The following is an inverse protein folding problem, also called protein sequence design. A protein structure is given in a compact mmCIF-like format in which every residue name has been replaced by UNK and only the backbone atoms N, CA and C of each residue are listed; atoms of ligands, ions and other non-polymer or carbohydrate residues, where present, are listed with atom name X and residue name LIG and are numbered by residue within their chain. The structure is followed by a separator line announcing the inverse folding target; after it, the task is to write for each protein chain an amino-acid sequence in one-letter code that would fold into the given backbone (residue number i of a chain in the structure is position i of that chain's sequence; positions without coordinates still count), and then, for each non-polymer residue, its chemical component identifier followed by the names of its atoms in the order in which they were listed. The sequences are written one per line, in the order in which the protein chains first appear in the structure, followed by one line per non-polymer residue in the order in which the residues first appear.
data_IF_232463721043
#
_entry.id   IF_232463721043
#
_cell.length_a   1.000
_cell.length_b   1.000
_cell.length_c   1.000
_cell.angle_alpha   90.00
_cell.angle_beta   90.00
_cell.angle_gamma   90.00
#
_symmetry.space_group_name_H-M   'P 1'
#
loop_
_entity.id
_entity.type
_entity.pdbx_description
1 polymer ?
#
# COMPACT_ATOMS: atom_id res chain seq x y z
N UNK A 1 -48.46 3.59 -4.82
CA UNK A 1 -48.75 1.69 -5.19
C UNK A 1 -47.83 2.06 -6.86
N UNK A 2 -46.37 1.99 -6.71
CA UNK A 2 -45.17 1.84 -7.99
C UNK A 2 -43.96 1.84 -7.48
N UNK A 3 -44.01 1.04 -6.67
CA UNK A 3 -42.29 1.20 -5.42
C UNK A 3 -43.17 -0.74 -6.07
N UNK A 4 -42.65 -1.27 -6.69
CA UNK A 4 -42.96 -2.88 -6.96
C UNK A 4 -42.35 -3.61 -7.71
N UNK A 5 -42.06 -2.41 -9.02
CA UNK A 5 -41.25 -3.00 -10.30
C UNK A 5 -39.81 -2.84 -10.39
N UNK A 6 -38.99 -2.26 -9.78
CA UNK A 6 -37.87 -2.45 -10.32
C UNK A 6 -36.74 -3.15 -9.75
N UNK A 7 -37.36 -4.48 -8.34
CA UNK A 7 -36.47 -4.87 -8.08
C UNK A 7 -36.55 -6.43 -9.13
N UNK A 8 -37.95 -6.64 -9.44
CA UNK A 8 -37.56 -7.82 -10.12
C UNK A 8 -36.95 -8.10 -11.20
N UNK A 9 -36.92 -6.99 -11.96
CA UNK A 9 -36.22 -7.35 -13.51
C UNK A 9 -34.49 -7.13 -13.38
N UNK A 10 -34.23 -6.50 -11.89
CA UNK A 10 -32.38 -6.36 -11.71
C UNK A 10 -32.17 -8.16 -11.20
N UNK A 11 -33.26 -8.30 -10.57
CA UNK A 11 -32.89 -10.12 -9.64
C UNK A 11 -32.66 -10.77 -10.71
N UNK A 12 -33.71 -11.13 -12.03
CA UNK A 12 -33.73 -11.88 -13.23
C UNK A 12 -32.86 -11.76 -14.41
N UNK A 13 -32.52 -10.01 -14.04
CA UNK A 13 -31.05 -10.33 -14.51
C UNK A 13 -30.00 -10.86 -14.50
N UNK A 14 -29.72 -10.59 -12.94
CA UNK A 14 -28.65 -10.90 -12.30
C UNK A 14 -28.76 -12.36 -12.20
N UNK A 15 -29.64 -13.20 -12.15
CA UNK A 15 -29.69 -14.93 -11.75
C UNK A 15 -30.03 -15.31 -13.54
N UNK A 16 -30.14 -14.64 -14.79
CA UNK A 16 -30.55 -15.29 -16.01
C UNK A 16 -27.88 -14.99 -16.48
N UNK A 17 -27.58 -13.99 -15.94
CA UNK A 17 -26.54 -13.61 -16.01
C UNK A 17 -25.72 -14.63 -15.43
N UNK A 18 -25.70 -15.06 -14.52
CA UNK A 18 -24.96 -16.18 -13.12
C UNK A 18 -25.28 -17.52 -13.80
N UNK A 19 -27.01 -17.92 -14.09
CA UNK A 19 -27.14 -19.12 -14.60
C UNK A 19 -26.68 -19.72 -15.98
N UNK A 20 -26.76 -18.48 -16.84
CA UNK A 20 -26.21 -18.51 -18.35
C UNK A 20 -24.74 -18.47 -18.66
N UNK A 21 -23.79 -17.96 -17.93
CA UNK A 21 -22.55 -18.08 -17.42
C UNK A 21 -21.85 -19.38 -16.74
N UNK A 22 -22.87 -19.95 -15.71
CA UNK A 22 -22.30 -21.18 -15.05
C UNK A 22 -22.78 -22.29 -16.00
N UNK A 23 -23.98 -22.37 -16.86
CA UNK A 23 -23.78 -23.88 -17.81
C UNK A 23 -23.08 -23.57 -18.71
N UNK A 24 -22.78 -22.39 -19.45
CA UNK A 24 -22.04 -22.76 -20.94
C UNK A 24 -20.92 -23.15 -20.25
N UNK A 25 -19.95 -22.08 -19.18
CA UNK A 25 -18.18 -22.61 -18.67
C UNK A 25 -18.28 -23.95 -18.08
N UNK A 26 -19.66 -24.32 -17.03
CA UNK A 26 -19.54 -26.06 -16.81
C UNK A 26 -19.58 -27.09 -18.02
N UNK A 27 -20.37 -26.67 -18.85
CA UNK A 27 -20.17 -28.19 -19.90
C UNK A 27 -18.74 -27.43 -20.79
N UNK A 28 -18.24 -26.42 -20.89
CA UNK A 28 -17.23 -26.47 -21.71
C UNK A 28 -16.37 -27.31 -21.08
N UNK A 29 -16.43 -27.09 -19.68
CA UNK A 29 -14.94 -27.72 -18.52
C UNK A 29 -15.47 -29.02 -18.36
N UNK A 30 -16.51 -29.16 -18.35
CA UNK A 30 -16.61 -30.66 -18.26
C UNK A 30 -16.09 -31.59 -19.85
N UNK A 31 -16.46 -30.87 -20.72
CA UNK A 31 -16.03 -31.40 -22.01
C UNK A 31 -14.64 -31.40 -22.30
N UNK A 32 -14.07 -30.54 -21.77
CA UNK A 32 -12.04 -30.65 -21.91
C UNK A 32 -11.78 -31.48 -20.85
N UNK A 33 -12.77 -31.89 -19.44
CA UNK A 33 -12.16 -32.88 -18.43
C UNK A 33 -12.57 -33.86 -19.67
N UNK A 34 -13.56 -34.57 -20.06
CA UNK A 34 -13.55 -35.97 -20.79
C UNK A 34 -12.52 -36.29 -21.48
N UNK A 35 -12.60 -34.76 -22.65
CA UNK A 35 -11.22 -34.51 -23.51
C UNK A 35 -9.93 -35.15 -22.88
N UNK A 36 -9.56 -34.72 -21.47
CA UNK A 36 -8.21 -35.22 -21.01
C UNK A 36 -8.07 -36.38 -20.15
N UNK A 37 -9.51 -37.14 -19.57
CA UNK A 37 -10.13 -38.04 -19.71
C UNK A 37 -10.54 -39.12 -20.22
N UNK A 38 -9.96 -39.65 -21.05
CA UNK A 38 -9.74 -40.98 -22.18
C UNK A 38 -10.46 -41.64 -21.20
N UNK A 39 -11.71 -41.88 -21.78
CA UNK A 39 -12.43 -43.00 -20.84
C UNK A 39 -11.66 -44.15 -19.88
N UNK A 40 -12.63 -44.39 -19.19
CA UNK A 40 -12.28 -45.53 -18.07
C UNK A 40 -10.91 -45.51 -16.91
N UNK A 41 -11.49 -45.60 -15.62
CA UNK A 41 -10.63 -46.32 -14.72
C UNK A 41 -9.13 -46.20 -14.52
N UNK A 42 -9.19 -45.20 -13.60
CA UNK A 42 -8.42 -45.13 -12.23
C UNK A 42 -6.42 -45.27 -12.90
N UNK A 43 -5.97 -44.46 -11.59
CA UNK A 43 -4.49 -44.23 -11.28
C UNK A 43 -4.12 -43.01 -11.86
N UNK A 44 -3.66 -42.11 -10.99
CA UNK A 44 -3.22 -40.25 -11.31
C UNK A 44 -1.52 -40.61 -11.40
N UNK A 45 -1.19 -40.58 -12.41
CA UNK A 45 -0.19 -40.15 -13.15
C UNK A 45 0.30 -38.95 -13.78
N UNK A 46 1.82 -38.50 -14.26
CA UNK A 46 1.91 -37.43 -15.33
C UNK A 46 1.74 -37.17 -16.17
N UNK A 47 0.68 -36.86 -17.06
CA UNK A 47 0.43 -36.92 -18.86
C UNK A 47 1.96 -35.96 -18.79
N UNK A 48 2.18 -37.20 -19.88
CA UNK A 48 3.46 -36.37 -20.69
C UNK A 48 2.86 -35.78 -21.92
N UNK A 49 2.93 -34.36 -22.21
CA UNK A 49 2.63 -33.53 -23.00
C UNK A 49 3.88 -33.32 -24.30
N UNK A 50 4.10 -34.30 -25.04
CA UNK A 50 4.72 -34.38 -26.35
C UNK A 50 3.84 -34.37 -27.22
N UNK A 51 3.39 -33.01 -27.85
CA UNK A 51 2.61 -32.71 -28.98
C UNK A 51 2.13 -31.24 -29.11
N UNK A 52 1.93 -30.47 -27.58
CA UNK A 52 1.72 -28.99 -27.98
C UNK A 52 2.67 -28.04 -27.99
N UNK A 53 2.45 -27.32 -29.45
CA UNK A 53 3.41 -26.34 -29.83
C UNK A 53 3.32 -25.47 -28.26
N UNK A 54 4.84 -25.15 -28.01
CA UNK A 54 5.34 -24.09 -27.17
C UNK A 54 4.17 -22.92 -26.49
N UNK A 55 3.80 -22.01 -27.20
CA UNK A 55 2.95 -20.91 -27.15
C UNK A 55 1.58 -21.48 -26.53
N UNK A 56 1.26 -22.60 -26.95
CA UNK A 56 -0.28 -23.32 -26.20
C UNK A 56 0.21 -23.69 -24.52
N UNK A 57 0.96 -24.25 -25.00
CA UNK A 57 1.47 -24.58 -22.98
C UNK A 57 1.55 -23.15 -22.38
N UNK A 58 2.01 -22.44 -22.85
CA UNK A 58 2.17 -20.96 -22.14
C UNK A 58 1.12 -19.90 -22.00
N UNK A 59 0.17 -20.39 -22.71
CA UNK A 59 -1.21 -19.96 -22.82
C UNK A 59 -2.00 -20.51 -21.77
N UNK A 60 -1.98 -22.12 -21.80
CA UNK A 60 -2.44 -22.78 -20.75
C UNK A 60 -2.11 -22.75 -19.38
N UNK A 61 -0.23 -22.20 -19.44
CA UNK A 61 0.06 -21.98 -17.97
C UNK A 61 -0.38 -20.92 -17.49
N UNK A 62 -0.34 -19.60 -18.63
CA UNK A 62 -1.04 -18.45 -18.18
C UNK A 62 -2.69 -18.24 -17.57
N UNK A 63 -3.30 -19.54 -17.96
CA UNK A 63 -4.89 -19.56 -18.02
C UNK A 63 -5.34 -20.25 -16.22
N UNK A 64 -4.84 -21.58 -16.04
CA UNK A 64 -4.29 -21.75 -15.20
C UNK A 64 -3.47 -21.28 -13.67
N UNK A 65 -3.08 -20.16 -13.89
CA UNK A 65 -2.50 -19.70 -12.55
C UNK A 65 -3.63 -18.43 -12.65
N UNK A 66 -4.15 -18.35 -13.40
CA UNK A 66 -5.44 -17.30 -12.91
C UNK A 66 -6.61 -17.59 -12.13
N UNK A 67 -6.93 -18.48 -11.59
CA UNK A 67 -7.94 -19.62 -11.10
C UNK A 67 -7.81 -19.75 -9.12
N UNK A 68 -6.55 -19.75 -8.94
CA UNK A 68 -6.27 -19.99 -7.34
C UNK A 68 -6.16 -18.90 -6.63
N UNK A 69 -7.40 -17.89 -6.33
CA UNK A 69 -7.45 -16.91 -5.57
C UNK A 69 -8.15 -17.59 -3.97
N UNK A 70 -7.09 -17.37 -3.39
CA UNK A 70 -7.15 -17.43 -1.99
C UNK A 70 -5.81 -16.20 -1.10
N UNK A 71 -6.43 -14.79 -1.94
CA UNK A 71 -5.60 -13.45 -1.60
C UNK A 71 -4.91 -13.32 -0.41
N UNK A 72 -5.33 -13.90 0.97
CA UNK A 72 -5.38 -13.66 1.79
C UNK A 72 -3.24 -14.56 2.39
N UNK A 73 -2.93 -15.57 1.67
CA UNK A 73 -1.60 -16.42 1.56
C UNK A 73 -0.74 -15.82 1.16
N UNK A 74 -0.96 -15.26 0.01
CA UNK A 74 0.08 -15.17 -1.17
C UNK A 74 0.56 -13.37 -0.28
N UNK A 75 0.35 -12.86 0.60
CA UNK A 75 0.59 -11.85 1.29
C UNK A 75 2.24 -12.34 2.18
N UNK A 76 1.97 -13.41 2.31
CA UNK A 76 3.13 -13.78 3.48
C UNK A 76 3.63 -14.67 2.99
N UNK A 77 3.96 -15.33 2.12
CA UNK A 77 4.11 -16.18 1.23
C UNK A 77 4.17 -16.52 -0.48
N UNK A 78 5.60 -16.19 -0.85
CA UNK A 78 5.60 -16.73 -2.24
C UNK A 78 5.05 -18.72 -2.79
N UNK A 79 4.96 -18.50 -3.86
CA UNK A 79 3.99 -19.91 -4.14
C UNK A 79 5.53 -21.07 -4.09
N UNK A 80 6.95 -20.68 -3.40
CA UNK A 80 7.79 -21.48 -2.70
C UNK A 80 7.96 -21.38 -1.42
N UNK A 81 7.01 -21.18 -0.76
CA UNK A 81 7.33 -20.93 1.09
C UNK A 81 8.56 -19.71 1.51
N UNK A 82 9.11 -18.83 0.50
CA UNK A 82 9.73 -17.95 1.29
C UNK A 82 8.99 -16.32 1.29
N UNK A 83 9.33 -16.24 2.78
CA UNK A 83 8.99 -14.64 3.49
C UNK A 83 9.60 -13.47 2.65
N UNK A 84 10.37 -13.46 1.81
CA UNK A 84 11.23 -12.44 1.11
C UNK A 84 10.53 -11.07 0.37
N UNK A 85 9.52 -11.25 0.12
CA UNK A 85 8.11 -9.51 -0.28
C UNK A 85 8.16 -9.08 0.89
N UNK A 86 7.67 -9.74 1.79
CA UNK A 86 7.33 -9.11 3.41
C UNK A 86 8.21 -8.55 3.97
N UNK A 87 9.22 -9.22 4.19
CA UNK A 87 11.11 -9.10 4.35
C UNK A 87 11.22 -7.71 3.92
N UNK A 88 11.91 -7.94 2.42
CA UNK A 88 12.24 -7.07 1.84
C UNK A 88 11.17 -5.21 2.08
N UNK A 89 9.83 -5.24 1.64
CA UNK A 89 8.84 -4.09 1.85
C UNK A 89 9.25 -3.50 3.15
N UNK A 90 9.18 -4.53 4.28
CA UNK A 90 9.43 -4.18 5.99
C UNK A 90 10.68 -3.42 6.63
N UNK A 91 11.71 -4.51 5.37
CA UNK A 91 13.17 -4.03 5.55
C UNK A 91 13.53 -2.64 4.55
N UNK A 92 12.79 -2.48 3.51
CA UNK A 92 12.94 -0.89 3.00
C UNK A 92 12.25 0.32 4.53
N UNK A 93 11.23 0.61 4.72
CA UNK A 93 11.16 1.10 5.83
C UNK A 93 10.97 1.36 6.87
N UNK A 94 11.84 0.59 7.58
CA UNK A 94 11.74 0.48 8.78
C UNK A 94 12.02 1.45 10.02
N UNK A 95 12.85 2.32 9.61
CA UNK A 95 12.91 3.61 10.21
C UNK A 95 12.32 4.51 10.15
N UNK A 96 12.02 4.48 8.89
CA UNK A 96 10.99 5.65 8.34
C UNK A 96 10.08 6.53 9.62
N UNK A 97 9.55 5.77 9.92
CA UNK A 97 7.98 6.46 11.03
C UNK A 97 8.90 7.01 12.33
N UNK A 98 9.90 6.30 12.64
CA UNK A 98 10.58 6.64 13.94
C UNK A 98 11.30 7.59 14.13
N UNK A 99 11.98 7.96 12.35
CA UNK A 99 12.32 9.24 12.70
C UNK A 99 11.79 10.18 12.34
N UNK A 100 10.73 10.21 11.68
CA UNK A 100 9.86 11.25 11.79
C UNK A 100 8.71 11.60 13.64
N UNK A 101 8.77 10.25 14.30
CA UNK A 101 8.03 10.53 15.57
C UNK A 101 8.95 11.33 16.63
N UNK A 102 10.68 10.77 16.07
CA UNK A 102 11.47 11.54 17.15
C UNK A 102 11.63 12.94 16.38
N UNK A 103 11.67 13.47 15.42
CA UNK A 103 11.83 14.62 14.71
C UNK A 103 10.66 15.65 15.33
N UNK A 104 9.59 14.92 15.64
CA UNK A 104 7.91 15.38 16.04
C UNK A 104 7.97 15.89 17.76
N UNK A 105 8.68 14.41 18.11
CA UNK A 105 8.91 14.83 19.60
C UNK A 105 9.97 15.64 19.81
N UNK A 106 10.74 16.09 18.98
CA UNK A 106 11.97 17.40 19.51
C UNK A 106 11.32 18.49 19.08
N UNK A 107 10.46 19.10 18.04
CA UNK A 107 10.16 19.73 17.98
C UNK A 107 9.05 20.50 19.36
N UNK A 108 7.93 19.56 19.52
CA UNK A 108 7.28 19.87 20.57
C UNK A 108 8.16 20.00 21.93
N UNK A 109 9.44 19.48 22.51
CA UNK A 109 10.41 19.42 23.38
C UNK A 109 10.86 20.90 23.35
N UNK A 110 11.25 21.47 21.76
CA UNK A 110 11.92 22.47 21.51
C UNK A 110 11.00 24.11 22.15
N UNK A 111 9.76 23.48 21.50
CA UNK A 111 8.69 24.82 21.90
C UNK A 111 8.26 24.73 23.39
N UNK A 112 8.07 23.79 23.72
CA UNK A 112 7.36 23.65 25.36
C UNK A 112 8.87 24.37 26.21
N UNK A 113 9.68 24.02 25.91
CA UNK A 113 11.18 24.56 26.46
C UNK A 113 11.55 26.14 26.37
N UNK A 114 10.61 26.52 27.60
CA UNK A 114 11.04 28.52 27.51
C UNK A 114 12.41 28.81 27.55
N UNK A 115 13.41 28.93 26.07
CA UNK A 115 14.82 28.31 25.85
C UNK A 115 15.26 29.95 25.91
N UNK A 116 14.70 30.39 26.14
CA UNK A 116 15.19 32.33 25.99
C UNK A 116 15.02 32.77 26.87
N UNK A 117 13.85 32.22 28.09
CA UNK A 117 14.27 32.72 29.68
C UNK A 117 15.35 31.63 30.78
N UNK A 118 15.61 30.16 29.86
CA UNK A 118 17.14 29.62 30.69
C UNK A 118 17.88 30.34 30.66
N UNK A 119 18.34 30.42 29.35
CA UNK A 119 19.15 31.41 28.57
C UNK A 119 19.43 32.94 28.85
N UNK A 120 18.82 33.41 29.36
CA UNK A 120 18.62 34.86 30.48
C UNK A 120 19.09 35.85 28.95
N UNK A 121 18.38 35.31 27.51
CA UNK A 121 18.79 36.08 26.54
C UNK A 121 17.55 36.86 26.59
N UNK A 122 17.58 38.61 25.87
CA UNK A 122 16.34 39.45 25.61
C UNK A 122 16.40 38.57 24.90
N UNK A 123 14.56 38.71 24.37
CA UNK A 123 13.56 38.03 23.04
C UNK A 123 14.02 39.01 21.60
N UNK A 124 14.34 40.19 21.55
CA UNK A 124 14.92 40.72 20.47
C UNK A 124 16.10 39.89 20.25
N UNK A 125 16.81 39.79 20.16
CA UNK A 125 18.09 39.02 20.46
C UNK A 125 18.38 37.33 20.16
N UNK A 126 17.41 36.93 20.76
CA UNK A 126 17.17 35.47 20.87
C UNK A 126 16.12 35.06 19.01
N UNK A 127 15.31 35.86 19.15
CA UNK A 127 14.77 36.13 17.61
C UNK A 127 15.48 36.15 16.48
N UNK A 128 16.62 37.28 16.24
CA UNK A 128 17.90 37.33 15.46
C UNK A 128 18.96 36.45 15.72
N UNK A 129 18.87 35.46 17.08
CA UNK A 129 19.85 34.18 16.71
C UNK A 129 18.83 33.06 16.25
N UNK A 130 17.83 33.40 16.45
CA UNK A 130 17.09 31.96 16.01
C UNK A 130 16.64 32.04 14.38
N UNK A 131 16.51 33.27 13.81
CA UNK A 131 16.65 33.44 12.23
C UNK A 131 18.02 33.20 11.33
N UNK A 132 19.08 33.32 12.60
CA UNK A 132 20.39 32.74 11.62
C UNK A 132 20.17 31.21 11.50
N UNK A 133 19.82 30.34 12.87
CA UNK A 133 19.81 29.26 12.68
C UNK A 133 18.90 28.67 12.03
N UNK A 134 18.03 29.23 11.88
CA UNK A 134 16.67 28.80 10.72
C UNK A 134 17.60 28.58 9.37
N UNK A 135 17.75 30.07 8.68
CA UNK A 135 18.42 29.84 7.96
C UNK A 135 19.55 28.86 7.32
N UNK A 136 20.44 28.86 8.38
CA UNK A 136 21.86 27.66 8.28
C UNK A 136 21.14 26.48 8.46
N UNK A 137 19.77 25.68 9.12
CA UNK A 137 19.49 24.63 8.97
C UNK A 137 18.46 24.64 7.77
N UNK A 138 17.74 25.95 7.16
CA UNK A 138 17.26 25.36 5.61
C UNK A 138 18.52 24.95 4.46
N UNK A 139 19.38 25.94 4.65
CA UNK A 139 21.39 25.64 3.80
C UNK A 139 21.16 23.80 3.85
N UNK A 140 21.36 23.47 5.66
CA UNK A 140 21.99 22.29 5.34
C UNK A 140 20.71 21.31 5.04
N UNK A 141 19.70 21.52 4.93
CA UNK A 141 18.43 20.77 4.85
C UNK A 141 18.45 20.40 2.96
N UNK A 142 19.04 21.92 2.46
CA UNK A 142 19.01 21.84 1.28
C UNK A 142 20.01 20.65 0.26
N UNK A 143 21.33 21.02 1.43
CA UNK A 143 22.38 20.09 1.10
C UNK A 143 21.79 18.65 1.18
N UNK A 144 21.61 18.22 2.29
CA UNK A 144 20.77 16.95 2.80
C UNK A 144 20.11 16.46 1.45
N UNK A 145 19.20 17.22 0.94
CA UNK A 145 18.63 16.65 -0.15
C UNK A 145 19.35 16.93 -1.36
N UNK A 146 20.25 17.10 -1.63
CA UNK A 146 21.40 17.11 -3.01
C UNK A 146 22.52 15.99 -2.35
N UNK A 147 23.00 15.45 -1.58
CA UNK A 147 23.77 14.27 -1.10
C UNK A 147 22.51 13.12 -1.06
N UNK A 148 21.27 12.82 -0.98
CA UNK A 148 20.32 12.21 -1.03
C UNK A 148 20.27 11.65 -2.49
N UNK A 149 19.91 12.83 -3.05
CA UNK A 149 19.98 12.65 -5.02
C UNK A 149 20.93 12.31 -5.71
N UNK A 150 22.33 12.52 -4.68
CA UNK A 150 23.35 11.95 -5.22
C UNK A 150 24.01 11.03 -5.26
N UNK A 151 23.59 10.72 -4.09
CA UNK A 151 23.71 9.02 -3.65
C UNK A 151 22.46 7.99 -4.14
N UNK A 152 21.34 8.33 -4.71
CA UNK A 152 20.66 7.74 -5.32
C UNK A 152 21.11 7.68 -6.69
N UNK A 153 21.58 8.76 -7.75
CA UNK A 153 22.15 8.69 -8.84
C UNK A 153 23.22 7.79 -8.91
N UNK A 154 24.32 7.70 -7.80
CA UNK A 154 25.33 6.31 -7.68
C UNK A 154 25.19 5.09 -8.29
N UNK A 155 23.91 4.97 -7.00
CA UNK A 155 23.38 3.46 -6.66
C UNK A 155 23.00 2.91 -7.73
N UNK A 156 24.08 2.30 -8.75
CA UNK A 156 23.70 1.21 -9.84
C UNK A 156 23.24 -0.14 -9.05
N UNK A 157 23.86 -0.45 -8.33
CA UNK A 157 23.53 -2.21 -8.28
C UNK A 157 21.92 -2.07 -6.78
N UNK A 158 20.82 -2.18 -7.02
CA UNK A 158 19.75 -2.36 -6.17
C UNK A 158 19.87 -3.12 -5.34
N UNK A 159 20.63 -4.10 -5.33
CA UNK A 159 20.29 -5.06 -3.87
C UNK A 159 20.99 -4.39 -3.03
N UNK A 160 22.13 -3.36 -2.98
CA UNK A 160 22.46 -2.94 -1.97
C UNK A 160 22.57 -0.97 -1.72
N UNK A 161 21.70 -0.89 -2.39
CA UNK A 161 20.59 0.35 -2.57
C UNK A 161 19.67 -0.10 -1.51
N UNK A 162 18.77 -1.07 -1.73
CA UNK A 162 17.99 -1.51 -0.69
C UNK A 162 18.72 -1.26 0.74
N UNK A 163 19.97 -2.33 0.79
CA UNK A 163 20.43 -2.56 2.20
C UNK A 163 20.68 -1.21 2.76
N UNK A 164 21.54 -0.48 2.11
CA UNK A 164 21.56 1.16 2.62
C UNK A 164 20.40 2.31 3.09
N UNK A 165 19.35 1.78 2.38
CA UNK A 165 18.19 3.03 1.94
C UNK A 165 17.60 3.37 3.44
N UNK A 166 17.48 1.98 4.15
CA UNK A 166 16.73 2.35 5.48
C UNK A 166 17.76 3.91 6.57
N UNK A 167 18.96 3.60 6.52
CA UNK A 167 19.70 4.51 7.07
C UNK A 167 20.12 5.32 6.59
N UNK A 168 19.85 5.71 5.19
CA UNK A 168 19.82 7.06 4.54
C UNK A 168 18.40 7.94 4.58
N UNK A 169 17.57 7.44 4.61
CA UNK A 169 16.24 7.89 4.48
C UNK A 169 16.16 9.36 5.46
N UNK A 170 16.61 9.04 6.10
CA UNK A 170 16.39 10.51 7.34
C UNK A 170 16.64 12.07 7.07
N UNK A 171 18.26 11.81 5.81
CA UNK A 171 18.30 13.00 5.26
C UNK A 171 17.12 13.52 4.59
N UNK A 172 16.21 12.65 3.58
CA UNK A 172 15.43 13.67 2.59
C UNK A 172 13.91 13.84 3.12
N UNK A 173 14.14 12.94 4.44
CA UNK A 173 12.96 13.25 5.68
C UNK A 173 12.50 13.94 6.39
N UNK A 174 13.87 14.10 6.56
CA UNK A 174 14.75 15.88 7.62
C UNK A 174 14.33 16.75 6.92
N UNK A 175 15.22 16.71 5.76
CA UNK A 175 15.55 18.15 5.21
C UNK A 175 13.83 18.79 4.48
N UNK A 176 13.01 17.48 3.72
CA UNK A 176 11.64 18.04 3.26
C UNK A 176 11.45 19.12 4.47
N UNK A 177 10.72 18.30 5.57
CA UNK A 177 10.34 19.05 6.79
C UNK A 177 10.55 20.85 7.05
N UNK A 178 11.98 20.48 7.26
CA UNK A 178 12.61 21.81 7.68
C UNK A 178 12.98 22.65 6.69
N UNK A 179 12.62 22.41 5.04
CA UNK A 179 12.57 23.26 4.09
C UNK A 179 10.83 23.69 3.54
N UNK A 180 10.31 22.79 4.14
CA UNK A 180 8.72 22.98 3.79
C UNK A 180 8.20 24.29 5.37
N UNK A 181 9.18 23.66 6.21
CA UNK A 181 8.34 24.56 7.52
C UNK A 181 9.39 25.77 7.91
N UNK A 182 10.89 26.21 7.42
CA UNK A 182 11.38 27.04 8.31
C UNK A 182 10.94 28.18 7.37
N UNK A 183 11.14 28.79 5.57
CA UNK A 183 10.63 29.60 5.14
C UNK A 183 9.41 30.40 5.25
N UNK A 184 9.05 31.79 5.49
CA UNK A 184 7.58 31.91 5.59
C UNK A 184 6.96 31.91 4.33
N UNK A 185 7.37 31.83 2.94
CA UNK A 185 6.93 31.90 1.59
C UNK A 185 6.86 30.40 1.35
N UNK A 186 7.38 29.52 2.03
CA UNK A 186 6.53 27.90 1.69
C UNK A 186 5.80 27.41 2.20
N UNK A 187 5.78 28.53 3.74
CA UNK A 187 4.64 27.73 5.06
C UNK A 187 3.69 28.48 4.49
N UNK A 188 3.24 28.83 3.54
CA UNK A 188 2.37 30.06 3.50
C UNK A 188 1.71 29.72 1.84
N UNK A 189 2.52 29.10 1.15
CA UNK A 189 1.85 28.84 -0.15
C UNK A 189 1.89 27.16 -0.34
N UNK A 190 0.47 26.56 -0.45
CA UNK A 190 0.35 25.39 -0.39
C UNK A 190 -0.86 24.60 -1.60
N UNK A 191 -0.86 23.84 -2.35
CA UNK A 191 -1.63 23.59 -3.18
C UNK A 191 -2.70 22.56 -2.46
N UNK A 192 -4.14 23.10 -2.62
CA UNK A 192 -5.00 22.36 -1.85
C UNK A 192 -5.15 21.07 -2.61
N UNK A 193 -5.21 20.71 -4.11
CA UNK A 193 -4.79 19.63 -4.27
C UNK A 193 -3.95 18.39 -3.68
N UNK A 194 -2.78 19.18 -3.38
CA UNK A 194 -2.00 18.20 -2.98
C UNK A 194 -1.62 17.86 -1.76
N UNK A 195 -2.55 18.92 -0.78
CA UNK A 195 -3.15 18.59 1.06
C UNK A 195 -4.05 17.81 0.69
N UNK A 196 -5.13 17.84 -0.45
CA UNK A 196 -6.15 16.63 -0.34
C UNK A 196 -5.63 15.03 -0.38
N UNK A 197 -4.70 15.38 -1.66
CA UNK A 197 -3.99 13.83 -2.32
C UNK A 197 -3.35 13.49 -1.12
N UNK A 198 -2.51 14.29 -0.34
CA UNK A 198 -1.34 14.01 0.82
C UNK A 198 -2.47 13.48 2.29
N UNK A 199 -3.79 14.23 1.89
CA UNK A 199 -4.33 13.82 3.55
C UNK A 199 -4.91 12.20 3.01
N UNK A 200 -5.16 11.69 1.94
CA UNK A 200 -5.31 10.31 1.78
C UNK A 200 -4.42 9.42 1.13
N UNK A 201 -3.25 9.78 1.32
CA UNK A 201 -1.75 9.25 0.95
C UNK A 201 -1.52 7.60 1.69
N UNK A 202 -2.26 7.56 3.07
CA UNK A 202 -1.68 6.56 3.69
C UNK A 202 -2.41 5.17 3.10
N UNK A 203 -3.78 5.80 2.42
CA UNK A 203 -4.88 4.71 2.06
C UNK A 203 -4.70 4.26 0.59
N UNK A 204 -4.41 5.11 -0.14
CA UNK A 204 -2.97 5.29 -1.52
C UNK A 204 -2.53 4.31 -1.98
N UNK A 205 -1.25 4.13 -0.42
CA UNK A 205 -0.20 3.45 -0.75
C UNK A 205 -0.48 2.03 -0.03
N UNK A 206 -1.18 1.90 0.87
CA UNK A 206 -2.03 0.54 0.99
C UNK A 206 -2.73 -0.49 -0.15
N UNK A 207 -3.85 1.23 -0.35
CA UNK A 207 -4.33 0.31 -1.43
C UNK A 207 -4.38 -0.12 -2.87
N UNK A 208 -3.22 0.35 -3.42
CA UNK A 208 -2.92 0.24 -4.28
C UNK A 208 -2.46 -1.52 -4.60
N UNK A 209 -2.18 -2.37 -3.66
CA UNK A 209 -1.91 -3.55 -3.94
C UNK A 209 -2.99 -4.51 -4.08
N UNK A 210 -3.79 -4.05 -2.79
CA UNK A 210 -5.06 -5.12 -3.10
C UNK A 210 -5.71 -4.90 -4.37
N UNK A 211 -6.47 -3.06 -4.96
CA UNK A 211 -7.46 -2.64 -5.89
C UNK A 211 -6.74 -2.71 -7.13
N UNK A 212 -5.01 -2.03 -7.27
CA UNK A 212 -5.06 -1.49 -8.26
C UNK A 212 -4.11 -2.47 -9.09
N UNK A 213 -3.39 -3.17 -8.21
CA UNK A 213 -1.99 -4.34 -8.56
C UNK A 213 -2.56 -5.44 -8.38
N UNK A 214 -2.34 -6.20 -9.65
CA UNK A 214 -2.58 -7.58 -9.85
C UNK A 214 -1.14 -8.54 -9.52
N UNK A 215 -1.29 -10.16 -9.52
CA UNK A 215 0.04 -11.21 -9.09
C UNK A 215 1.01 -10.13 -8.17
N UNK A 216 0.69 -9.43 -7.45
CA UNK A 216 1.98 -8.75 -6.61
C UNK A 216 2.41 -7.62 -6.67
N UNK A 217 2.10 -6.70 -7.60
CA UNK A 217 2.62 -5.81 -8.52
C UNK A 217 3.12 -6.16 -9.82
N UNK A 218 3.25 -7.17 -10.32
CA UNK A 218 3.25 -7.68 -11.85
C UNK A 218 2.78 -7.16 -12.73
N UNK A 219 1.46 -6.82 -12.53
CA UNK A 219 0.72 -6.43 -13.15
C UNK A 219 0.18 -5.23 -12.81
N UNK A 220 -1.19 -4.68 -13.62
CA UNK A 220 -2.28 -3.39 -13.59
C UNK A 220 -3.66 -3.80 -14.24
N UNK A 221 -4.51 -3.62 -13.10
CA UNK A 221 -5.67 -3.83 -13.35
C UNK A 221 -6.37 -3.05 -14.86
N UNK A 222 -6.89 -4.49 -15.69
CA UNK A 222 -7.32 -4.30 -17.15
C UNK A 222 -8.85 -4.49 -17.04
N UNK A 223 -9.52 -3.29 -17.14
CA UNK A 223 -10.91 -3.09 -17.37
C UNK A 223 -11.57 -3.27 -18.56
N UNK A 224 -10.69 -2.65 -19.50
CA UNK A 224 -11.00 -2.47 -20.90
C UNK A 224 -9.47 -3.06 -22.14
N UNK A 225 -9.97 -4.09 -22.11
CA UNK A 225 -9.20 -4.64 -23.09
C UNK A 225 -8.68 -3.45 -24.58
N UNK A 226 -7.30 -3.40 -24.87
CA UNK A 226 -7.26 -2.93 -25.97
C UNK A 226 -7.06 -1.07 -25.94
N UNK A 227 -7.64 -0.71 -25.08
CA UNK A 227 -7.01 1.22 -24.81
C UNK A 227 -6.12 1.39 -23.33
N UNK A 228 -5.27 1.44 -23.44
CA UNK A 228 -4.45 1.15 -22.20
C UNK A 228 -4.62 2.81 -21.36
N UNK A 229 -4.34 3.29 -22.39
CA UNK A 229 -4.73 5.13 -21.48
C UNK A 229 -5.74 5.55 -21.38
N UNK A 230 -7.28 4.70 -21.62
CA UNK A 230 -8.88 5.14 -21.18
C UNK A 230 -8.62 4.63 -19.54
N UNK A 231 -8.35 2.61 -19.72
CA UNK A 231 -8.06 1.91 -19.07
C UNK A 231 -7.65 2.50 -17.83
N UNK A 232 -6.16 3.31 -17.97
CA UNK A 232 -5.43 3.86 -16.86
C UNK A 232 -5.77 5.08 -16.19
N UNK A 233 -6.76 6.13 -17.05
CA UNK A 233 -7.60 6.64 -16.39
C UNK A 233 -8.94 6.33 -15.79
N UNK A 234 -9.64 5.60 -15.99
CA UNK A 234 -10.82 5.18 -15.59
C UNK A 234 -10.47 4.09 -14.48
N UNK A 235 -9.44 2.86 -14.23
CA UNK A 235 -8.62 2.78 -13.13
C UNK A 235 -8.50 3.01 -12.44
N UNK A 236 -7.76 4.36 -12.18
CA UNK A 236 -6.79 5.48 -11.70
C UNK A 236 -8.15 6.12 -10.74
N UNK A 237 -9.09 6.82 -11.51
CA UNK A 237 -10.23 7.24 -11.16
C UNK A 237 -11.16 6.78 -10.33
N UNK A 238 -11.47 5.33 -10.75
CA UNK A 238 -12.22 4.10 -9.62
C UNK A 238 -11.55 4.14 -8.14
N UNK A 239 -10.15 3.64 -8.43
CA UNK A 239 -9.09 3.60 -7.56
C UNK A 239 -9.48 4.75 -6.23
N UNK A 240 -8.98 5.89 -6.75
CA UNK A 240 -9.11 7.22 -5.97
C UNK A 240 -10.50 7.29 -5.62
N UNK A 241 -11.49 6.97 -5.90
CA UNK A 241 -12.57 6.93 -5.06
C UNK A 241 -12.84 6.13 -3.66
N UNK A 242 -12.16 5.00 -3.97
CA UNK A 242 -12.28 3.75 -3.10
C UNK A 242 -11.02 4.00 -2.06
N UNK A 243 -10.05 5.13 -2.13
CA UNK A 243 -9.10 5.23 -1.13
C UNK A 243 -9.84 6.44 -0.62
N UNK A 244 -10.37 7.31 -1.30
CA UNK A 244 -11.62 8.66 -0.41
C UNK A 244 -12.24 7.94 0.50
N UNK A 245 -13.17 6.63 0.29
CA UNK A 245 -14.61 6.46 1.23
C UNK A 245 -13.62 5.68 2.00
N UNK A 246 -12.01 4.79 1.75
CA UNK A 246 -11.52 4.17 3.25
C UNK A 246 -10.91 4.96 3.98
N UNK A 247 -10.72 6.20 3.80
CA UNK A 247 -10.16 7.35 4.45
C UNK A 247 -11.03 7.99 5.30
N UNK A 248 -12.47 7.71 4.98
CA UNK A 248 -13.57 8.40 5.55
C UNK A 248 -13.58 7.09 6.67
N UNK A 249 -13.34 6.07 6.52
CA UNK A 249 -13.97 5.14 7.39
C UNK A 249 -12.75 4.71 8.36
N UNK A 250 -11.54 4.79 7.60
CA UNK A 250 -10.40 5.05 8.96
C UNK A 250 -10.30 6.16 9.77
N UNK A 251 -10.73 7.26 9.48
CA UNK A 251 -11.01 8.87 10.52
C UNK A 251 -12.55 7.91 11.52
N UNK A 252 -13.34 7.17 11.27
CA UNK A 252 -14.69 6.94 12.20
C UNK A 252 -13.61 5.96 12.97
N UNK A 253 -13.01 5.06 12.43
CA UNK A 253 -12.27 4.20 13.59
C UNK A 253 -11.11 4.51 14.34
N UNK A 254 -10.07 5.28 13.42
CA UNK A 254 -9.11 5.83 14.10
C UNK A 254 -9.35 6.10 15.89
N UNK A 255 -10.29 7.06 16.55
CA UNK A 255 -10.69 7.06 17.89
C UNK A 255 -11.40 5.84 18.68
N UNK A 256 -11.92 4.72 18.07
CA UNK A 256 -12.02 3.42 18.30
C UNK A 256 -10.74 2.41 18.65
N UNK A 257 -9.74 2.89 18.12
CA UNK A 257 -8.67 2.05 18.22
C UNK A 257 -7.60 2.84 19.22
N UNK A 258 -7.66 4.08 18.92
CA UNK A 258 -6.38 4.89 19.91
C UNK A 258 -7.62 5.79 20.33
N UNK A 259 -7.86 5.56 21.73
CA UNK A 259 -8.31 6.93 22.35
C UNK A 259 -7.80 7.55 23.28
N UNK A 260 -8.08 8.44 23.64
CA UNK A 260 -6.80 9.96 23.89
C UNK A 260 -6.63 9.32 25.58
N UNK A 261 -6.95 8.22 26.41
CA UNK A 261 -7.05 7.68 27.60
C UNK A 261 -5.85 6.16 27.28
N UNK A 262 -4.79 6.55 28.22
CA UNK A 262 -3.98 5.75 28.12
C UNK A 262 -4.10 4.57 28.72
N UNK A 263 -4.95 4.39 29.45
CA UNK A 263 -4.90 2.71 29.82
C UNK A 263 -6.57 2.04 28.81
N UNK A 264 -7.14 3.15 28.27
CA UNK A 264 -8.20 2.30 27.07
C UNK A 264 -7.43 2.01 26.17
N UNK A 265 -6.51 2.84 25.92
CA UNK A 265 -5.24 2.63 24.57
C UNK A 265 -4.55 1.16 24.67
N UNK A 266 -3.86 1.39 26.21
CA UNK A 266 -2.96 0.46 26.35
C UNK A 266 -4.35 -0.92 26.53
N UNK A 267 -5.15 -1.29 26.79
CA UNK A 267 -6.10 -2.08 26.88
C UNK A 267 -6.23 -2.74 25.44
N UNK A 268 -7.05 -1.29 24.42
CA UNK A 268 -6.95 -1.87 23.16
C UNK A 268 -6.12 -2.04 22.63
N UNK A 269 -4.88 -2.50 22.12
CA UNK A 269 -3.14 -2.35 21.88
C UNK A 269 -3.30 -3.86 22.16
N UNK A 270 -3.39 -4.45 23.71
CA UNK A 270 -3.80 -6.02 24.11
C UNK A 270 -4.60 -6.85 23.37
N UNK A 271 -5.80 -6.30 23.50
CA UNK A 271 -6.67 -7.06 22.64
C UNK A 271 -6.48 -6.93 21.02
N UNK A 272 -5.97 -5.82 20.47
CA UNK A 272 -5.87 -6.24 18.76
C UNK A 272 -4.35 -7.31 18.77
N UNK A 273 -3.91 -6.89 19.69
CA UNK A 273 -2.00 -8.09 19.99
C UNK A 273 -2.70 -9.52 19.85
N UNK A 274 -3.51 -9.96 20.35
CA UNK A 274 -4.27 -10.97 20.99
C UNK A 274 -4.81 -11.78 19.72
N UNK A 275 -5.81 -11.00 19.32
CA UNK A 275 -6.38 -10.85 18.23
C UNK A 275 -5.33 -11.59 16.95
N UNK A 276 -4.37 -10.60 16.38
CA UNK A 276 -3.77 -10.93 15.50
C UNK A 276 -2.93 -12.66 15.80
N UNK A 277 -2.54 -12.68 17.13
CA UNK A 277 -2.08 -14.09 17.07
C UNK A 277 -2.80 -14.95 17.21
N UNK A 278 -3.77 -14.83 17.43
CA UNK A 278 -4.97 -15.87 17.85
C UNK A 278 -5.60 -16.08 15.67
N UNK A 279 -5.29 -15.14 15.12
CA UNK A 279 -5.75 -15.30 13.61
C UNK A 279 -4.61 -16.40 13.20
N UNK A 280 -2.90 -15.51 13.51
CA UNK A 280 -2.12 -15.91 13.09
C UNK A 280 -2.20 -17.68 13.22
N UNK A 281 -2.25 -18.08 14.49
CA UNK A 281 -2.18 -19.25 15.03
C UNK A 281 -3.26 -20.22 14.30
N UNK A 282 -4.48 -19.70 14.07
CA UNK A 282 -5.72 -20.61 13.52
C UNK A 282 -5.33 -20.57 12.08
N UNK A 283 -4.55 -19.95 11.23
CA UNK A 283 -3.89 -19.55 9.71
C UNK A 283 -2.91 -20.59 10.00
N UNK A 284 -2.36 -20.45 11.01
CA UNK A 284 -0.79 -21.87 10.76
C UNK A 284 -1.25 -22.88 10.48
N UNK A 285 -2.29 -23.32 11.23
CA UNK A 285 -2.77 -24.80 11.46
C UNK A 285 -4.26 -25.67 10.91
N UNK A 286 -4.31 -24.78 9.34
CA UNK A 286 -5.22 -25.16 8.55
C UNK A 286 -4.33 -25.40 7.45
#
# INVERSE_FOLDING_TARGET
DQSDLSYNGLHQLHSLLIHDKSSLYYNEYNTLLDYISGSGQGIVGPVSMNGISLNDKQYLYSNLHRYNMNSSVHLYYDRNGTINDWYHRWNLDRYTVLYGMCFAFLILFIENYDTYKTLGIKRKQYQQLTSKFKTIFCLLSLLGLIIYFIVLFLCSNKAICDEIHPYIIILPVVSYILIRNIPTFFRQHYSPFFSWFGNISLELFVTQYHIWLVANGHGTLTIIPRMPTLNLIITTFIFVCCCHELHRITNILTPVFVPNDCKCFIRNCLLYLLIIVVSSYMFSSV
#
